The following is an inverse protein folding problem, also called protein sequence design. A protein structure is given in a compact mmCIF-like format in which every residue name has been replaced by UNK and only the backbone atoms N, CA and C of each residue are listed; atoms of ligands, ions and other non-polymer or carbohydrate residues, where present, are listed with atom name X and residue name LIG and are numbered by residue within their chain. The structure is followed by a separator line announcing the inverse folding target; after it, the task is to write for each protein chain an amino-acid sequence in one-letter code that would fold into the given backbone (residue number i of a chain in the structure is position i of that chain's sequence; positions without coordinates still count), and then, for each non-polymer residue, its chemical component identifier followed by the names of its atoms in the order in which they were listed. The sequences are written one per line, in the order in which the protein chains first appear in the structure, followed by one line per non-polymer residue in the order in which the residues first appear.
data_IF_626900605930
#
_entry.id   IF_626900605930
#
_cell.length_a   1.000
_cell.length_b   1.000
_cell.length_c   1.000
_cell.angle_alpha   90.00
_cell.angle_beta   90.00
_cell.angle_gamma   90.00
#
_symmetry.space_group_name_H-M   'P 1'
#
loop_
_entity.id
_entity.type
_entity.pdbx_description
1 polymer ?
#
# COMPACT_ATOMS: atom_id res chain seq x y z
N UNK A 1 -1.78 -20.06 -6.02
CA UNK A 1 -0.57 -19.26 -6.45
C UNK A 1 -0.20 -18.31 -6.06
N UNK A 2 0.88 -18.54 -5.85
CA UNK A 2 1.04 -16.62 -5.36
C UNK A 2 1.46 -15.92 -6.63
N UNK A 3 1.17 -14.54 -6.48
CA UNK A 3 1.28 -13.59 -7.47
C UNK A 3 2.65 -13.97 -8.55
N UNK A 4 2.95 -14.02 -9.49
CA UNK A 4 3.51 -14.32 -10.54
C UNK A 4 4.77 -13.32 -10.44
N UNK A 5 5.78 -13.21 -11.14
CA UNK A 5 6.76 -11.78 -11.36
C UNK A 5 6.02 -11.52 -12.73
N UNK A 6 5.84 -12.27 -13.47
CA UNK A 6 5.23 -11.58 -14.55
C UNK A 6 4.33 -10.53 -13.91
N UNK A 7 3.07 -10.81 -13.15
CA UNK A 7 1.99 -9.84 -12.49
C UNK A 7 2.70 -8.91 -11.83
N UNK A 8 3.81 -8.55 -10.76
CA UNK A 8 4.22 -7.52 -10.16
C UNK A 8 4.56 -7.02 -11.74
N UNK A 9 5.58 -7.20 -12.12
CA UNK A 9 6.22 -6.45 -13.25
C UNK A 9 4.68 -5.88 -14.43
N UNK A 10 3.64 -6.55 -14.24
CA UNK A 10 2.70 -5.64 -14.77
C UNK A 10 1.75 -4.27 -14.00
N UNK A 11 2.20 -5.06 -13.17
CA UNK A 11 1.43 -3.63 -11.76
C UNK A 11 2.67 -2.36 -11.97
N UNK A 12 3.72 -2.80 -11.72
CA UNK A 12 4.87 -1.52 -11.91
C UNK A 12 4.58 -0.51 -13.18
N UNK A 13 4.70 -1.33 -13.90
CA UNK A 13 4.57 -0.96 -15.57
C UNK A 13 3.33 -0.05 -15.99
N UNK A 14 2.11 -0.81 -15.02
CA UNK A 14 0.52 0.18 -15.30
C UNK A 14 0.82 1.36 -14.64
N UNK A 15 1.44 1.10 -13.00
CA UNK A 15 1.64 2.49 -12.52
C UNK A 15 2.67 3.51 -12.91
N UNK A 16 3.29 3.13 -13.69
CA UNK A 16 4.04 3.73 -13.86
C UNK A 16 3.54 4.41 -15.04
N UNK A 17 2.99 4.09 -16.19
CA UNK A 17 1.89 4.75 -17.19
C UNK A 17 0.56 5.18 -16.73
N UNK A 18 0.38 5.28 -15.73
CA UNK A 18 -1.17 5.69 -14.98
C UNK A 18 -1.10 6.20 -13.66
N UNK A 19 -0.86 7.21 -13.47
CA UNK A 19 -0.99 7.46 -12.12
C UNK A 19 -2.32 7.54 -11.41
N UNK A 20 -3.00 7.50 -12.32
CA UNK A 20 -4.79 7.32 -11.25
C UNK A 20 -4.75 6.20 -10.93
N UNK A 21 -4.51 4.62 -11.60
CA UNK A 21 -3.94 3.26 -11.20
C UNK A 21 -3.60 3.57 -9.81
N UNK A 22 -1.82 4.10 -9.41
CA UNK A 22 -1.35 4.19 -7.96
C UNK A 22 -2.47 4.60 -7.20
N UNK A 23 -2.86 5.46 -7.22
CA UNK A 23 -3.66 6.88 -6.38
C UNK A 23 -4.80 5.54 -5.67
N UNK A 24 -5.56 4.43 -7.17
CA UNK A 24 -6.63 4.02 -6.86
C UNK A 24 -5.72 2.29 -6.15
N UNK A 25 -5.01 2.22 -6.05
CA UNK A 25 -4.14 1.23 -5.30
C UNK A 25 -4.18 1.68 -3.57
N UNK A 26 -3.55 3.14 -3.65
CA UNK A 26 -3.47 3.77 -2.64
C UNK A 26 -5.04 3.16 -1.73
N UNK A 27 -5.53 3.77 -2.42
CA UNK A 27 -7.06 3.84 -2.46
C UNK A 27 -7.33 2.21 -1.16
N UNK A 28 -7.37 1.63 -2.29
CA UNK A 28 -7.92 0.44 -2.27
C UNK A 28 -7.15 -0.18 -1.10
N UNK A 29 -5.78 -0.44 -0.56
CA UNK A 29 -4.96 -0.51 0.49
C UNK A 29 -5.65 0.01 1.79
N UNK A 30 -5.86 1.41 1.60
CA UNK A 30 -6.19 2.25 2.82
C UNK A 30 -7.67 1.69 3.09
N UNK A 31 -8.67 1.79 2.43
CA UNK A 31 -9.99 0.69 2.91
C UNK A 31 -9.89 -0.34 3.15
N UNK A 32 -9.09 -1.54 2.56
CA UNK A 32 -9.01 -3.01 3.11
C UNK A 32 -8.72 -2.90 4.65
N UNK A 33 -7.27 -2.27 5.09
CA UNK A 33 -6.80 -2.09 6.35
C UNK A 33 -8.29 -1.80 7.29
N UNK A 34 -8.64 -0.59 6.78
CA UNK A 34 -9.92 0.24 7.76
C UNK A 34 -11.02 -0.96 7.96
N UNK A 35 -11.29 -2.18 7.00
CA UNK A 35 -12.02 -2.84 6.53
C UNK A 35 -12.28 -3.79 7.32
N UNK A 36 -11.22 -4.68 7.73
CA UNK A 36 -10.66 -5.34 8.33
C UNK A 36 -9.79 -6.22 7.55
N UNK A 37 -9.31 -6.31 6.64
CA UNK A 37 -8.51 -6.88 5.40
C UNK A 37 -7.45 -6.82 5.48
N UNK A 38 -6.73 -6.64 6.35
CA UNK A 38 -5.33 -6.01 6.79
C UNK A 38 -4.65 -7.28 5.55
N UNK A 39 -4.44 -8.84 5.28
CA UNK A 39 -3.81 -9.72 4.51
C UNK A 39 -3.70 -8.70 3.37
N UNK A 40 -5.21 -8.62 2.35
CA UNK A 40 -4.94 -8.25 1.36
C UNK A 40 -3.94 -6.88 1.15
N UNK A 41 -4.81 -5.92 2.54
CA UNK A 41 -4.62 -4.62 2.39
C UNK A 41 -2.65 -4.47 2.11
N UNK A 42 -1.67 -5.53 2.91
CA UNK A 42 -0.08 -5.44 2.99
C UNK A 42 -0.09 -5.98 1.58
N UNK A 43 -0.85 -6.86 0.58
CA UNK A 43 0.29 -7.14 -0.64
C UNK A 43 -0.50 -6.56 -1.28
N UNK A 44 -1.39 -5.31 -1.53
CA UNK A 44 -1.48 -4.62 -1.92
C UNK A 44 -0.61 -3.01 -1.74
N UNK A 45 -0.49 -2.91 -0.31
CA UNK A 45 0.60 -2.15 0.06
C UNK A 45 2.04 -2.33 -0.09
N UNK A 46 2.59 -3.10 -0.36
CA UNK A 46 3.97 -3.86 -1.12
C UNK A 46 4.06 -3.77 -2.20
N UNK A 47 3.22 -3.93 -2.79
CA UNK A 47 3.16 -3.99 -4.29
C UNK A 47 3.72 -2.30 -4.86
N UNK A 48 2.19 -1.76 -4.31
CA UNK A 48 2.54 -0.07 -4.63
C UNK A 48 3.68 0.42 -4.06
N UNK A 49 4.22 0.34 -2.77
CA UNK A 49 5.90 0.80 -2.51
C UNK A 49 6.73 -0.09 -3.35
N UNK A 50 7.21 -0.81 -4.40
CA UNK A 50 7.67 -1.57 -4.93
C UNK A 50 7.65 -0.42 -6.32
N UNK A 51 6.32 -0.40 -6.77
CA UNK A 51 5.97 0.59 -7.49
C UNK A 51 5.76 1.83 -8.00
N UNK A 52 6.45 2.25 -7.06
CA UNK A 52 6.58 4.12 -6.29
C UNK A 52 7.55 4.30 -5.90
N UNK A 53 7.40 4.21 -4.87
CA UNK A 53 8.93 5.11 -3.73
C UNK A 53 10.07 3.85 -3.59
N UNK A 54 9.89 3.00 -3.89
CA UNK A 54 10.94 1.80 -3.23
C UNK A 54 11.05 1.99 -1.68
N UNK A 55 11.39 0.75 -1.28
CA UNK A 55 12.00 0.03 -0.05
C UNK A 55 12.94 1.32 0.14
N UNK A 56 13.89 1.21 -0.76
CA UNK A 56 15.10 1.90 -0.02
C UNK A 56 14.51 3.77 0.20
N UNK A 57 13.95 4.06 -0.49
CA UNK A 57 13.83 5.50 -0.41
C UNK A 57 12.21 5.51 0.77
N UNK A 58 11.42 4.66 1.04
CA UNK A 58 10.98 4.87 2.35
C UNK A 58 11.46 4.30 3.22
N UNK A 59 12.63 3.57 3.22
CA UNK A 59 13.40 3.12 4.93
C UNK A 59 13.71 4.65 5.32
N UNK A 60 14.35 5.56 4.37
CA UNK A 60 14.74 6.82 4.66
C UNK A 60 13.54 7.66 5.05
N UNK A 61 12.41 7.77 4.31
CA UNK A 61 11.58 8.90 4.51
C UNK A 61 10.85 7.89 5.98
N UNK A 62 10.77 7.18 6.17
CA UNK A 62 10.39 6.49 7.35
C UNK A 62 11.37 6.21 9.06
N UNK A 63 12.67 6.71 8.75
CA UNK A 63 13.47 6.58 9.43
C UNK A 63 13.47 4.77 10.01
N UNK A 64 13.36 4.01 9.06
CA UNK A 64 12.88 2.38 9.52
C UNK A 64 13.67 1.16 8.40
N UNK A 65 14.35 0.58 9.44
CA UNK A 65 15.12 -0.33 8.17
C UNK A 65 14.18 -0.92 6.97
N UNK A 66 15.13 -1.20 6.35
CA UNK A 66 14.45 -1.15 4.93
C UNK A 66 13.73 -3.04 4.58
N UNK A 67 14.62 -3.87 6.03
CA UNK A 67 14.42 -5.48 6.52
C UNK A 67 13.30 -4.95 6.93
N UNK A 68 13.01 -4.42 8.24
CA UNK A 68 11.56 -4.01 8.99
C UNK A 68 10.79 -3.50 8.65
N UNK A 69 10.79 -2.90 7.09
CA UNK A 69 9.70 -2.45 6.31
C UNK A 69 9.11 -3.41 5.73
N UNK A 70 10.05 -4.41 4.52
CA UNK A 70 9.97 -5.52 3.85
C UNK A 70 9.04 -7.14 5.19
N UNK A 71 9.44 -6.92 6.60
CA UNK A 71 8.50 -7.48 6.96
C UNK A 71 7.35 -7.57 7.74
N UNK A 72 7.03 -5.78 7.47
CA UNK A 72 5.79 -5.55 8.10
C UNK A 72 4.67 -5.45 7.17
N UNK A 73 5.13 -5.67 5.88
CA UNK A 73 4.29 -6.04 4.86
C UNK A 73 4.23 -7.35 4.10
N UNK A 74 4.95 -8.20 4.82
CA UNK A 74 4.72 -9.66 4.44
C UNK A 74 3.97 -10.55 4.73
N UNK A 75 3.18 -11.49 4.11
CA UNK A 75 2.13 -11.89 4.54
C UNK A 75 1.92 -12.30 5.64
N UNK A 76 2.73 -12.49 6.64
CA UNK A 76 2.49 -12.28 8.26
C UNK A 76 2.85 -11.16 8.98
N UNK A 77 2.80 -10.46 8.12
CA UNK A 77 3.72 -9.17 9.22
C UNK A 77 2.56 -8.34 9.60
N UNK A 78 2.75 -8.29 10.84
CA UNK A 78 2.15 -7.55 11.74
C UNK A 78 2.37 -5.83 11.98
N UNK A 79 2.69 -4.67 11.39
CA UNK A 79 2.90 -3.50 11.39
C UNK A 79 1.76 -2.75 12.41
N UNK A 80 2.42 -2.11 13.67
CA UNK A 80 1.59 -1.36 13.95
C UNK A 80 0.93 0.13 13.34
N UNK A 81 -0.17 0.40 13.72
CA UNK A 81 -0.76 1.86 12.92
C UNK A 81 -0.01 3.04 13.01
N UNK A 82 1.09 3.08 13.82
CA UNK A 82 2.30 4.20 13.68
C UNK A 82 3.13 4.10 12.63
N UNK A 83 3.32 2.92 12.32
CA UNK A 83 4.36 2.24 11.47
C UNK A 83 3.41 2.19 9.73
N UNK A 84 2.63 1.95 10.00
CA UNK A 84 1.56 2.16 9.00
C UNK A 84 1.11 3.59 8.32
N UNK A 85 0.93 4.43 9.52
CA UNK A 85 0.49 5.78 9.38
C UNK A 85 1.93 6.27 8.24
N UNK A 86 3.31 6.13 8.76
CA UNK A 86 4.47 6.92 8.49
C UNK A 86 4.65 5.82 6.88
N UNK A 87 4.38 4.59 6.32
CA UNK A 87 4.05 4.27 5.50
C UNK A 87 3.27 4.97 4.10
N UNK A 88 1.93 5.07 4.66
CA UNK A 88 1.19 5.67 4.12
C UNK A 88 1.27 7.52 3.69
N UNK A 89 2.35 8.14 4.90
CA UNK A 89 2.37 9.50 4.51
C UNK A 89 3.30 9.50 3.93
N UNK A 90 4.40 9.09 3.83
CA UNK A 90 5.79 8.37 2.58
C UNK A 90 5.07 8.44 0.97
N UNK A 91 4.18 7.54 1.06
CA UNK A 91 3.62 6.87 -0.58
C UNK A 91 2.81 8.68 -0.86
N UNK A 92 2.18 8.88 -0.28
CA UNK A 92 0.93 10.12 -0.83
C UNK A 92 1.54 10.94 -1.23
N UNK A 93 2.83 11.22 -0.63
CA UNK A 93 4.15 12.33 -0.46
C UNK A 93 4.91 11.99 -1.95
N UNK A 94 4.62 11.31 -2.10
CA UNK A 94 5.42 10.54 -3.35
C UNK A 94 4.74 11.32 -4.67
N UNK A 95 3.35 9.98 -4.68
CA UNK A 95 2.19 10.58 -5.27
C UNK A 95 1.75 11.66 -5.21
N UNK A 96 2.10 13.07 -4.72
CA UNK A 96 1.20 13.93 -4.52
C UNK A 96 0.18 14.28 -4.19
N UNK A 97 -0.70 13.51 -3.23
CA UNK A 97 -1.86 13.07 -3.10
C UNK A 97 -2.53 12.84 -1.54
N UNK A 98 -3.47 13.36 -1.43
CA UNK A 98 -3.78 13.22 0.17
C UNK A 98 -5.25 11.82 0.22
N UNK A 99 -4.40 11.67 1.20
CA UNK A 99 -6.12 10.51 1.75
C UNK A 99 -7.06 11.54 2.97
N UNK A 100 -8.35 10.88 2.44
CA UNK A 100 -9.50 11.40 3.01
C UNK A 100 -9.95 9.87 3.24
N UNK A 101 -10.72 9.92 4.48
CA UNK A 101 -11.15 8.51 4.66
C UNK A 101 -12.67 9.07 5.31
N UNK A 102 -13.69 8.30 4.98
CA UNK A 102 -14.84 8.61 5.27
C UNK A 102 -16.18 6.84 5.36
N UNK A 103 -16.69 7.78 6.25
CA UNK A 103 -17.65 6.16 6.23
C UNK A 103 -18.74 6.49 5.59
N UNK A 104 -19.22 5.12 4.97
CA UNK A 104 -20.26 5.28 3.74
C UNK A 104 -21.18 4.10 4.97
N UNK A 105 -22.62 4.27 4.39
CA UNK A 105 -23.43 3.35 4.64
C UNK A 105 -23.81 1.96 3.77
N UNK A 106 -23.49 1.21 4.78
CA UNK A 106 -23.78 -0.12 3.92
C UNK A 106 -24.92 -0.45 3.39
N UNK A 107 -25.07 -0.66 2.39
CA UNK A 107 -26.37 -1.66 1.69
C UNK A 107 -26.70 -2.66 2.21
N UNK A 108 -28.36 -2.71 2.62
CA UNK A 108 -28.62 -3.76 3.34
C UNK A 108 -28.95 -4.96 1.94
N UNK A 109 -28.37 -5.78 2.38
CA UNK A 109 -28.20 -7.49 1.52
C UNK A 109 -30.04 -7.80 1.85
N UNK A 110 -30.70 -7.53 1.10
CA UNK A 110 -31.89 -7.94 1.13
C UNK A 110 -32.18 -9.50 1.99
#
# INVERSE_FOLDING_TARGET
MALTRDFKKTVVARVERDPAFAKALLDEAATLFLSGEPETARLILRDLVNATIGFERLSKATATPSKSLHRMLSPKGNPSMDNLAAIFDAIRKCLKVGLKAHSVNLQKVA
#
